data_IF_899391877929
#
_entry.id   IF_899391877929
#
_cell.length_a   1.000
_cell.length_b   1.000
_cell.length_c   1.000
_cell.angle_alpha   90.00
_cell.angle_beta   90.00
_cell.angle_gamma   90.00
#
_symmetry.space_group_name_H-M   'P 1'
#
loop_
_entity.id
_entity.type
_entity.pdbx_description
1 polymer ?
#
# COMPACT_ATOMS: atom_id res chain seq x y z
N UNK A 1 19.84 18.72 -1.20
CA UNK A 1 20.91 18.42 -2.96
C UNK A 1 19.28 17.71 -3.71
N UNK A 2 19.03 18.66 -4.58
CA UNK A 2 18.25 18.54 -5.86
C UNK A 2 18.89 18.10 -7.43
N UNK A 3 19.20 16.29 -7.52
CA UNK A 3 19.96 16.11 -7.51
C UNK A 3 19.62 15.65 -9.69
N UNK A 4 18.31 16.72 -9.58
CA UNK A 4 17.35 16.23 -11.42
C UNK A 4 16.75 17.69 -11.43
N UNK A 5 17.16 18.14 -12.67
CA UNK A 5 16.09 19.59 -12.78
C UNK A 5 15.01 18.98 -13.60
N UNK A 6 13.57 19.40 -12.98
CA UNK A 6 12.37 18.96 -13.37
C UNK A 6 12.08 19.66 -14.70
N UNK A 7 12.62 21.00 -15.21
CA UNK A 7 12.44 21.55 -16.08
C UNK A 7 12.66 21.21 -17.61
N UNK A 8 13.59 19.99 -16.87
CA UNK A 8 14.47 19.22 -18.73
C UNK A 8 13.92 17.50 -18.68
N UNK A 9 12.59 17.09 -17.80
CA UNK A 9 12.07 15.84 -17.84
C UNK A 9 10.93 15.91 -18.01
N UNK A 10 10.17 15.23 -18.53
CA UNK A 10 8.73 15.17 -18.44
C UNK A 10 8.29 13.76 -18.64
N UNK A 11 6.91 12.81 -18.04
CA UNK A 11 6.43 11.98 -18.15
C UNK A 11 6.18 11.44 -19.04
N UNK A 12 6.53 10.66 -19.88
CA UNK A 12 6.56 9.84 -21.34
C UNK A 12 5.52 9.11 -21.44
N UNK A 13 5.37 8.04 -19.81
CA UNK A 13 5.02 7.12 -19.66
C UNK A 13 4.01 6.86 -18.37
N UNK A 14 3.09 6.45 -18.19
CA UNK A 14 2.68 5.93 -16.97
C UNK A 14 1.92 4.57 -16.90
N UNK A 15 2.16 3.38 -15.90
CA UNK A 15 1.74 1.73 -15.97
C UNK A 15 0.27 2.36 -15.90
N UNK A 16 -0.56 1.09 -16.27
CA UNK A 16 -2.11 0.80 -15.87
C UNK A 16 -1.95 0.62 -14.04
N UNK A 17 -2.69 0.68 -13.50
CA UNK A 17 -2.67 0.51 -11.99
C UNK A 17 -2.42 -0.85 -11.56
N UNK A 18 -1.89 -0.55 -10.87
CA UNK A 18 -1.35 -2.12 -9.74
C UNK A 18 -1.19 -2.18 -7.98
N UNK A 19 -1.21 -3.59 -7.85
CA UNK A 19 -1.17 -2.88 -5.63
C UNK A 19 0.43 -2.98 -5.33
N UNK A 20 0.24 -1.98 -4.36
CA UNK A 20 1.91 -2.13 -4.21
C UNK A 20 1.90 -1.76 -2.36
N UNK A 21 1.52 -0.99 -1.52
CA UNK A 21 1.44 -1.11 -0.51
C UNK A 21 0.51 -1.93 0.44
N UNK A 22 0.80 -2.51 1.20
CA UNK A 22 -0.47 -3.24 2.30
C UNK A 22 0.50 -3.73 3.82
N UNK A 23 -0.53 -3.49 4.94
CA UNK A 23 0.29 -3.85 6.07
C UNK A 23 0.03 -5.33 6.10
N UNK A 24 1.03 -5.45 6.07
CA UNK A 24 1.08 -7.18 6.23
C UNK A 24 1.54 -7.88 7.80
N UNK A 25 0.59 -8.76 8.81
CA UNK A 25 1.24 -9.22 9.48
C UNK A 25 1.65 -10.63 10.00
N UNK A 26 2.18 -10.99 10.62
CA UNK A 26 2.73 -12.59 10.63
C UNK A 26 1.38 -13.50 10.50
N UNK A 27 1.59 -14.37 10.17
CA UNK A 27 0.52 -15.59 9.82
C UNK A 27 0.37 -16.49 11.21
N UNK A 28 1.08 -16.61 11.74
CA UNK A 28 1.08 -17.29 13.22
C UNK A 28 0.35 -16.36 14.54
N UNK A 29 0.04 -14.79 13.85
CA UNK A 29 -0.29 -14.22 14.84
C UNK A 29 -2.33 -14.54 15.18
N UNK A 30 -2.76 -14.84 16.51
CA UNK A 30 -3.96 -14.94 16.37
C UNK A 30 -4.90 -14.57 15.90
N UNK A 31 -5.76 -15.23 15.12
CA UNK A 31 -7.09 -14.62 14.39
C UNK A 31 -7.66 -13.53 14.67
N UNK A 32 -8.14 -13.75 15.94
CA UNK A 32 -8.70 -12.47 16.70
C UNK A 32 -8.21 -11.53 16.68
N UNK A 33 -6.79 -11.51 17.03
CA UNK A 33 -5.80 -10.42 16.58
C UNK A 33 -6.31 -9.22 15.75
N UNK A 34 -5.32 -10.56 14.87
CA UNK A 34 -5.43 -10.17 13.21
C UNK A 34 -6.52 -9.03 12.52
N UNK A 35 -7.73 -9.78 13.27
CA UNK A 35 -9.15 -9.07 12.51
C UNK A 35 -9.12 -7.82 13.41
N UNK A 36 -8.79 -7.95 15.11
CA UNK A 36 -9.02 -6.61 15.37
C UNK A 36 -8.12 -5.06 15.38
N UNK A 37 -6.48 -5.65 14.73
CA UNK A 37 -5.96 -4.60 14.05
C UNK A 37 -6.43 -4.09 12.70
N UNK A 38 -6.83 -5.24 11.53
CA UNK A 38 -7.74 -4.83 10.20
C UNK A 38 -8.86 -4.31 10.68
N UNK A 39 -9.65 -4.13 11.42
CA UNK A 39 -10.77 -3.00 12.06
C UNK A 39 -10.26 -1.89 12.92
N UNK A 40 -9.08 -1.72 13.50
CA UNK A 40 -8.41 -0.70 13.78
C UNK A 40 -8.26 0.22 13.01
N UNK A 41 -7.34 -0.01 11.77
CA UNK A 41 -7.21 0.72 10.46
C UNK A 41 -8.31 1.27 9.38
N UNK A 42 -9.05 0.07 9.33
CA UNK A 42 -10.64 0.73 8.81
C UNK A 42 -11.16 1.42 9.65
N UNK A 43 -11.55 1.59 10.94
CA UNK A 43 -12.25 2.74 11.36
C UNK A 43 -11.25 3.91 11.38
N UNK A 44 -10.18 4.47 10.56
CA UNK A 44 -9.49 5.68 10.61
C UNK A 44 -10.18 6.31 9.51
N UNK A 45 -10.46 7.77 9.68
CA UNK A 45 -11.06 8.39 9.19
C UNK A 45 -10.64 10.28 8.94
N UNK A 46 -10.46 10.09 7.84
CA UNK A 46 -9.89 11.86 7.28
C UNK A 46 -10.17 12.97 8.10
N UNK A 47 -11.41 12.63 8.34
CA UNK A 47 -12.52 14.06 8.49
C UNK A 47 -12.11 14.05 10.54
N UNK A 48 -11.46 13.27 11.06
CA UNK A 48 -11.34 13.03 12.34
C UNK A 48 -10.35 13.48 12.83
N UNK A 49 -9.68 14.76 13.39
CA UNK A 49 -8.35 15.57 13.47
C UNK A 49 -7.45 14.59 14.09
N UNK A 50 -7.56 13.59 14.76
CA UNK A 50 -6.58 13.17 15.66
C UNK A 50 -6.14 11.96 14.49
N UNK A 51 -6.77 11.09 13.96
CA UNK A 51 -6.77 10.34 12.74
C UNK A 51 -6.26 11.17 11.72
N UNK A 52 -6.39 11.84 10.96
CA UNK A 52 -6.01 12.84 10.31
C UNK A 52 -4.56 13.08 10.24
N UNK A 53 -3.93 13.28 11.69
CA UNK A 53 -2.49 13.52 11.89
C UNK A 53 -1.66 12.18 11.41
N UNK A 54 -2.05 10.95 12.00
CA UNK A 54 -1.63 9.84 11.07
C UNK A 54 -1.59 9.48 9.71
N UNK A 55 -2.86 9.51 9.39
CA UNK A 55 -3.48 9.28 8.36
C UNK A 55 -2.27 9.89 7.09
N UNK A 56 -1.97 11.25 7.13
CA UNK A 56 -1.32 12.69 6.42
C UNK A 56 0.33 11.89 6.53
N UNK A 57 0.34 11.29 7.33
CA UNK A 57 2.02 10.72 7.87
C UNK A 57 2.17 9.26 6.99
N UNK A 58 1.10 8.71 7.38
CA UNK A 58 0.77 7.50 6.02
C UNK A 58 0.18 7.97 4.42
N UNK A 59 0.21 9.27 4.18
CA UNK A 59 0.20 9.63 3.00
C UNK A 59 -1.18 9.00 2.20
N UNK A 60 -2.29 8.96 3.49
CA UNK A 60 -3.33 8.15 2.77
C UNK A 60 -4.64 8.97 3.25
N UNK A 61 -6.06 8.98 2.78
CA UNK A 61 -7.20 9.45 3.65
C UNK A 61 -7.93 8.60 4.24
N UNK A 62 -7.41 6.90 3.92
CA UNK A 62 -8.39 5.53 4.33
C UNK A 62 -7.48 4.49 4.62
N UNK A 63 -7.98 3.36 4.69
CA UNK A 63 -7.89 1.82 4.89
C UNK A 63 -8.71 1.08 3.86
N UNK A 64 -8.30 0.10 3.06
CA UNK A 64 -9.91 -0.72 2.94
C UNK A 64 -9.13 -2.29 2.87
N UNK A 65 -9.61 -3.40 3.04
CA UNK A 65 -8.82 -4.41 3.01
C UNK A 65 -8.63 -5.24 2.28
N UNK A 66 -7.67 -5.55 2.42
CA UNK A 66 -6.55 -6.24 1.12
C UNK A 66 -6.63 -7.94 1.61
N UNK A 67 -6.26 -8.79 0.26
CA UNK A 67 -6.60 -9.88 0.18
C UNK A 67 -5.59 -10.33 -0.87
N UNK A 68 -5.03 -12.18 -0.35
CA UNK A 68 -3.79 -12.04 -0.87
C UNK A 68 -4.16 -12.29 -2.33
N UNK A 69 -5.02 -12.37 -3.08
CA UNK A 69 -5.58 -12.48 -4.58
C UNK A 69 -4.71 -11.29 -5.51
N UNK A 70 -4.90 -10.08 -4.38
CA UNK A 70 -4.77 -8.92 -5.56
C UNK A 70 -3.32 -8.84 -5.51
N UNK A 71 -2.77 -9.36 -5.13
CA UNK A 71 -1.16 -9.46 -5.42
C UNK A 71 -0.77 -10.59 -6.69
N UNK A 72 -2.06 -11.13 -7.00
CA UNK A 72 -1.54 -12.35 -8.21
C UNK A 72 -0.87 -11.36 -9.15
N UNK A 73 -1.09 -10.42 -10.04
CA UNK A 73 0.15 -9.43 -11.16
C UNK A 73 1.08 -9.30 -10.50
N UNK A 74 1.36 -9.00 -9.68
CA UNK A 74 2.67 -8.81 -8.94
C UNK A 74 3.41 -9.76 -8.82
N UNK A 75 2.72 -11.08 -8.46
CA UNK A 75 3.67 -12.28 -8.25
C UNK A 75 3.89 -13.01 -10.03
N UNK A 76 2.91 -12.74 -10.68
CA UNK A 76 2.99 -13.12 -12.33
C UNK A 76 4.27 -11.94 -13.08
N UNK A 77 4.48 -11.22 -12.49
CA UNK A 77 5.14 -9.70 -13.45
C UNK A 77 7.04 -10.18 -12.42
N UNK A 78 6.85 -10.79 -11.14
CA UNK A 78 8.19 -11.12 -10.46
C UNK A 78 8.43 -12.58 -11.22
N UNK A 79 7.63 -13.56 -11.84
CA UNK A 79 7.85 -14.87 -11.88
C UNK A 79 8.66 -14.43 -13.72
N UNK A 80 7.54 -14.01 -14.52
CA UNK A 80 7.70 -13.31 -15.56
C UNK A 80 9.09 -12.27 -16.11
N UNK A 81 10.01 -11.82 -14.95
CA UNK A 81 11.08 -11.17 -14.66
C UNK A 81 12.10 -11.70 -14.63
N UNK A 82 11.73 -13.09 -13.86
CA UNK A 82 12.79 -14.27 -13.14
C UNK A 82 12.95 -13.29 -11.97
N UNK A 83 12.67 -12.83 -11.45
CA UNK A 83 13.06 -12.01 -9.73
C UNK A 83 12.82 -13.31 -8.78
N UNK A 84 11.02 -13.82 -9.17
CA UNK A 84 10.40 -15.34 -8.71
C UNK A 84 11.31 -16.39 -9.40
N UNK A 85 10.80 -17.21 -8.18
CA UNK A 85 10.98 -18.81 -9.05
C UNK A 85 10.39 -19.69 -8.76
#
# INVERSE_FOLDING_TARGET
>A
TKKVDTSRIGVFWTTPPYVDYVWTARGDLDPGLRERIAAAFLKLRYDDPEHRRLLDLHRTTGYIRAHDEDWKGIEEAAIAAGLLK
#
